data_IF_326680763038
#
_entry.id   IF_326680763038
#
_cell.length_a   1.000
_cell.length_b   1.000
_cell.length_c   1.000
_cell.angle_alpha   90.00
_cell.angle_beta   90.00
_cell.angle_gamma   90.00
#
_symmetry.space_group_name_H-M   'P 1'
#
loop_
_entity.id
_entity.type
_entity.pdbx_description
1 polymer ?
2 polymer ?
3 non-polymer ?
4 water ?
#
# COMPACT_ATOMS: atom_id res chain seq x y z
N UNK A 3 14.48 23.66 -21.01
CA UNK A 3 14.54 23.99 -19.60
C UNK A 3 13.14 24.22 -19.02
N UNK A 4 13.05 24.08 -17.70
CA UNK A 4 11.76 24.15 -17.00
C UNK A 4 11.33 25.60 -16.80
N UNK A 5 10.03 25.85 -16.91
CA UNK A 5 9.52 27.20 -16.71
C UNK A 5 8.21 27.18 -15.92
N UNK A 6 7.87 28.35 -15.39
CA UNK A 6 6.72 28.54 -14.52
C UNK A 6 5.60 29.15 -15.37
N UNK A 7 4.78 28.29 -15.96
CA UNK A 7 3.71 28.74 -16.85
C UNK A 7 2.36 28.13 -16.44
N UNK A 8 1.27 28.49 -17.13
CA UNK A 8 -0.06 28.01 -16.67
C UNK A 8 -0.16 26.50 -16.59
N UNK A 9 0.52 25.78 -17.49
CA UNK A 9 0.61 24.34 -17.40
C UNK A 9 1.22 23.90 -16.07
N UNK A 10 2.42 24.39 -15.74
CA UNK A 10 3.05 23.93 -14.51
C UNK A 10 2.18 24.27 -13.30
N UNK A 11 1.59 25.47 -13.28
CA UNK A 11 0.71 25.82 -12.16
C UNK A 11 -0.50 24.90 -12.09
N UNK A 12 -0.94 24.34 -13.21
CA UNK A 12 -2.00 23.34 -13.13
C UNK A 12 -1.47 22.04 -12.54
N UNK A 13 -0.28 21.62 -12.97
CA UNK A 13 0.33 20.42 -12.43
C UNK A 13 0.50 20.50 -10.91
N UNK A 14 0.90 21.68 -10.40
CA UNK A 14 1.04 21.83 -8.95
C UNK A 14 -0.31 21.81 -8.23
N UNK A 15 -1.29 22.54 -8.77
CA UNK A 15 -2.63 22.44 -8.19
C UNK A 15 -3.07 20.98 -8.14
N UNK A 16 -2.74 20.21 -9.18
CA UNK A 16 -3.12 18.79 -9.19
C UNK A 16 -2.39 18.05 -8.09
N UNK A 17 -1.07 18.31 -7.95
CA UNK A 17 -0.28 17.63 -6.92
C UNK A 17 -0.80 17.94 -5.52
N UNK A 18 -1.18 19.19 -5.26
CA UNK A 18 -1.69 19.54 -3.94
C UNK A 18 -3.06 18.92 -3.68
N UNK A 19 -3.90 18.78 -4.71
CA UNK A 19 -5.21 18.18 -4.48
C UNK A 19 -5.06 16.70 -4.12
N UNK A 20 -4.21 15.98 -4.85
CA UNK A 20 -3.91 14.60 -4.50
C UNK A 20 -3.37 14.50 -3.07
N UNK A 21 -2.38 15.35 -2.73
CA UNK A 21 -1.84 15.32 -1.38
C UNK A 21 -2.94 15.50 -0.34
N UNK A 22 -3.74 16.55 -0.48
CA UNK A 22 -4.79 16.80 0.50
C UNK A 22 -5.74 15.61 0.59
N UNK A 23 -6.11 15.03 -0.56
CA UNK A 23 -7.00 13.88 -0.53
C UNK A 23 -6.33 12.65 0.08
N UNK A 24 -5.01 12.53 -0.10
CA UNK A 24 -4.24 11.42 0.45
C UNK A 24 -4.15 11.51 1.97
N UNK A 25 -3.95 12.72 2.52
CA UNK A 25 -3.89 12.87 3.97
C UNK A 25 -5.22 12.49 4.63
N UNK A 26 -6.34 12.80 3.99
CA UNK A 26 -7.59 12.45 4.65
C UNK A 26 -8.07 11.04 4.32
N UNK A 27 -7.50 10.37 3.31
CA UNK A 27 -7.87 8.99 3.02
C UNK A 27 -7.07 7.97 3.81
N UNK A 28 -5.81 8.26 4.10
CA UNK A 28 -4.91 7.30 4.73
C UNK A 28 -4.58 7.76 6.14
N UNK A 29 -4.80 6.93 7.15
CA UNK A 29 -4.60 7.39 8.53
C UNK A 29 -3.14 7.67 8.84
N UNK A 30 -2.29 6.65 8.75
CA UNK A 30 -0.87 6.78 9.12
C UNK A 30 -0.07 7.15 7.88
N UNK A 31 0.26 8.43 7.75
CA UNK A 31 1.13 8.88 6.68
C UNK A 31 2.58 8.50 6.97
N UNK A 32 3.44 8.65 5.95
CA UNK A 32 4.85 8.33 6.14
C UNK A 32 5.54 9.37 7.02
N UNK A 33 5.06 10.62 7.01
CA UNK A 33 5.58 11.62 7.94
C UNK A 33 5.40 11.16 9.38
N UNK A 34 4.18 10.81 9.76
CA UNK A 34 3.92 10.35 11.12
C UNK A 34 4.64 9.04 11.40
N UNK A 35 4.66 8.13 10.42
CA UNK A 35 5.29 6.83 10.63
C UNK A 35 6.79 6.96 10.92
N UNK A 36 7.49 7.82 10.17
CA UNK A 36 8.94 7.95 10.39
C UNK A 36 9.26 8.68 11.68
N UNK A 37 8.46 9.67 12.07
CA UNK A 37 8.60 10.22 13.41
C UNK A 37 8.57 9.10 14.45
N UNK A 38 7.53 8.26 14.40
CA UNK A 38 7.42 7.16 15.35
C UNK A 38 8.67 6.28 15.29
N UNK A 39 9.10 5.94 14.07
CA UNK A 39 10.21 5.01 13.91
C UNK A 39 11.52 5.58 14.44
N UNK A 40 11.55 6.86 14.79
CA UNK A 40 12.74 7.48 15.37
C UNK A 40 12.50 8.01 16.77
N UNK A 41 11.35 7.73 17.38
CA UNK A 41 11.01 8.34 18.65
C UNK A 41 10.76 9.83 18.59
N UNK A 42 11.13 10.50 17.49
CA UNK A 42 10.84 11.92 17.26
C UNK A 42 9.36 12.25 17.41
N UNK A 43 8.63 11.51 18.24
CA UNK A 43 7.21 11.71 18.46
C UNK A 43 6.97 11.78 19.96
N UNK A 44 5.82 12.33 20.32
CA UNK A 44 5.27 12.07 21.64
C UNK A 44 4.38 10.85 21.52
N UNK A 45 3.10 11.08 21.25
CA UNK A 45 2.16 10.01 20.95
C UNK A 45 2.29 8.84 21.93
N UNK A 46 3.01 7.80 21.54
CA UNK A 46 2.89 6.53 22.26
C UNK A 46 4.23 5.82 22.47
N UNK A 47 5.03 5.68 21.42
CA UNK A 47 6.17 4.77 21.46
C UNK A 47 5.64 3.35 21.36
N UNK A 48 5.73 2.72 20.18
CA UNK A 48 5.05 1.44 19.99
C UNK A 48 5.64 0.33 20.86
N UNK A 49 4.78 -0.66 21.17
CA UNK A 49 5.20 -1.86 21.87
C UNK A 49 5.90 -2.80 20.89
N UNK A 50 7.11 -3.24 21.25
CA UNK A 50 7.92 -4.04 20.32
C UNK A 50 7.63 -5.51 20.51
N UNK A 51 7.22 -6.17 19.42
CA UNK A 51 7.08 -7.62 19.39
C UNK A 51 8.29 -8.18 18.66
N UNK A 52 9.17 -8.86 19.40
CA UNK A 52 10.42 -9.36 18.88
C UNK A 52 10.63 -10.85 19.14
N UNK A 53 9.75 -11.49 19.92
CA UNK A 53 9.83 -12.92 20.17
C UNK A 53 8.44 -13.38 20.59
N UNK A 54 8.30 -14.69 20.83
CA UNK A 54 6.98 -15.22 21.14
C UNK A 54 6.46 -14.68 22.47
N UNK A 55 7.36 -14.47 23.44
CA UNK A 55 6.90 -13.90 24.71
C UNK A 55 6.40 -12.47 24.54
N UNK A 56 7.09 -11.65 23.75
CA UNK A 56 6.63 -10.28 23.55
C UNK A 56 5.35 -10.25 22.71
N UNK A 57 5.16 -11.25 21.83
CA UNK A 57 3.91 -11.33 21.07
C UNK A 57 2.73 -11.55 21.99
N UNK A 58 2.75 -12.64 22.76
CA UNK A 58 1.72 -12.89 23.77
C UNK A 58 1.42 -11.63 24.58
N UNK A 59 2.46 -10.95 25.08
CA UNK A 59 2.21 -9.77 25.90
C UNK A 59 1.70 -8.61 25.06
N UNK A 60 2.16 -8.49 23.81
CA UNK A 60 1.65 -7.44 22.93
C UNK A 60 0.17 -7.59 22.63
N UNK A 61 -0.27 -8.82 22.32
CA UNK A 61 -1.70 -9.03 22.07
C UNK A 61 -2.52 -8.55 23.26
N UNK A 62 -1.99 -8.71 24.46
CA UNK A 62 -2.69 -8.25 25.65
C UNK A 62 -2.70 -6.72 25.75
N UNK A 63 -1.58 -6.06 25.47
CA UNK A 63 -1.45 -4.64 25.75
C UNK A 63 -1.78 -3.72 24.57
N UNK A 64 -1.63 -4.20 23.34
CA UNK A 64 -2.02 -3.41 22.17
C UNK A 64 -3.51 -3.62 21.91
N UNK A 65 -4.24 -2.53 21.65
CA UNK A 65 -5.67 -2.62 21.35
C UNK A 65 -5.85 -2.80 19.84
N UNK A 66 -5.84 -4.06 19.40
CA UNK A 66 -6.00 -4.35 17.97
C UNK A 66 -7.43 -4.07 17.54
N UNK A 67 -7.57 -3.36 16.42
CA UNK A 67 -8.89 -2.96 15.95
C UNK A 67 -9.76 -4.18 15.65
N UNK A 68 -9.20 -5.18 14.98
CA UNK A 68 -10.00 -6.32 14.53
C UNK A 68 -10.33 -7.31 15.63
N UNK A 69 -9.65 -7.24 16.78
CA UNK A 69 -9.81 -8.26 17.82
C UNK A 69 -10.90 -7.83 18.78
N UNK A 70 -11.69 -8.79 19.24
CA UNK A 70 -12.75 -8.63 20.22
C UNK A 70 -12.58 -9.64 21.34
N UNK A 71 -13.02 -9.28 22.57
CA UNK A 71 -13.06 -10.27 23.66
C UNK A 71 -14.47 -10.83 23.85
N UNK A 72 -14.86 -11.81 23.06
CA UNK A 72 -13.97 -12.42 22.09
C UNK A 72 -14.70 -13.25 21.03
N UNK A 73 -14.27 -13.05 19.79
CA UNK A 73 -14.52 -13.99 18.71
C UNK A 73 -13.61 -15.20 18.93
N UNK A 74 -13.62 -16.15 17.98
CA UNK A 74 -12.73 -17.30 18.03
C UNK A 74 -11.46 -17.00 17.25
N UNK A 75 -10.31 -17.05 17.92
CA UNK A 75 -9.01 -16.80 17.30
C UNK A 75 -8.26 -18.11 17.13
N UNK A 76 -7.27 -18.09 16.22
CA UNK A 76 -6.66 -19.30 15.69
C UNK A 76 -5.89 -20.13 16.72
N UNK A 77 -5.45 -19.53 17.83
CA UNK A 77 -4.65 -20.30 18.78
C UNK A 77 -3.24 -20.57 18.27
N UNK A 78 -3.02 -20.47 16.96
CA UNK A 78 -1.69 -20.56 16.38
C UNK A 78 -1.20 -19.16 15.99
N UNK A 79 -0.05 -18.75 16.55
CA UNK A 79 0.44 -17.39 16.36
C UNK A 79 0.42 -17.00 14.88
N UNK A 80 1.03 -17.83 14.03
CA UNK A 80 1.16 -17.47 12.62
C UNK A 80 -0.19 -17.12 11.99
N UNK A 81 -1.24 -17.86 12.35
CA UNK A 81 -2.53 -17.65 11.70
C UNK A 81 -3.20 -16.39 12.26
N UNK A 82 -3.10 -16.16 13.56
CA UNK A 82 -3.61 -14.92 14.12
C UNK A 82 -2.96 -13.72 13.45
N UNK A 83 -1.66 -13.81 13.14
CA UNK A 83 -1.00 -12.72 12.44
C UNK A 83 -1.58 -12.58 11.04
N UNK A 84 -1.67 -13.69 10.30
CA UNK A 84 -2.29 -13.64 8.99
C UNK A 84 -3.65 -12.94 9.05
N UNK A 85 -4.43 -13.19 10.11
CA UNK A 85 -5.77 -12.64 10.21
C UNK A 85 -5.75 -11.13 10.41
N UNK A 86 -4.89 -10.64 11.31
CA UNK A 86 -4.72 -9.20 11.44
C UNK A 86 -4.33 -8.56 10.12
N UNK A 87 -3.35 -9.14 9.42
CA UNK A 87 -2.92 -8.57 8.15
C UNK A 87 -4.03 -8.59 7.11
N UNK A 88 -4.79 -9.69 7.04
CA UNK A 88 -5.93 -9.73 6.13
C UNK A 88 -6.95 -8.64 6.45
N UNK A 89 -7.20 -8.40 7.73
CA UNK A 89 -8.11 -7.32 8.13
C UNK A 89 -7.56 -5.95 7.73
N UNK A 90 -6.27 -5.72 7.94
CA UNK A 90 -5.71 -4.44 7.53
C UNK A 90 -5.81 -4.27 6.02
N UNK A 91 -5.62 -5.37 5.26
CA UNK A 91 -5.69 -5.29 3.79
C UNK A 91 -7.07 -4.88 3.34
N UNK A 92 -8.12 -5.52 3.91
CA UNK A 92 -9.48 -5.17 3.57
C UNK A 92 -9.72 -3.68 3.85
N UNK A 93 -9.39 -3.24 5.06
CA UNK A 93 -9.39 -1.80 5.35
C UNK A 93 -8.68 -0.99 4.26
N UNK A 94 -7.51 -1.47 3.81
CA UNK A 94 -6.71 -0.65 2.88
C UNK A 94 -7.39 -0.58 1.53
N UNK A 95 -8.03 -1.66 1.10
CA UNK A 95 -8.82 -1.60 -0.13
C UNK A 95 -9.82 -0.46 -0.05
N UNK A 96 -10.43 -0.26 1.12
CA UNK A 96 -11.41 0.81 1.21
C UNK A 96 -10.74 2.19 1.23
N UNK A 97 -9.67 2.35 2.01
CA UNK A 97 -8.92 3.59 1.95
C UNK A 97 -8.53 3.94 0.51
N UNK A 98 -8.02 2.94 -0.22
CA UNK A 98 -7.49 3.20 -1.56
C UNK A 98 -8.63 3.53 -2.52
N UNK A 99 -9.74 2.77 -2.43
CA UNK A 99 -10.93 3.03 -3.23
C UNK A 99 -11.40 4.46 -3.04
N UNK A 100 -11.51 4.90 -1.79
CA UNK A 100 -11.91 6.28 -1.54
C UNK A 100 -10.93 7.25 -2.18
N UNK A 101 -9.62 7.03 -1.99
CA UNK A 101 -8.63 7.90 -2.61
C UNK A 101 -8.77 7.94 -4.12
N UNK A 102 -9.01 6.76 -4.74
CA UNK A 102 -9.18 6.71 -6.19
C UNK A 102 -10.29 7.67 -6.65
N UNK A 103 -11.37 7.76 -5.90
CA UNK A 103 -12.48 8.59 -6.34
C UNK A 103 -12.13 10.06 -6.28
N UNK A 104 -11.08 10.41 -5.54
CA UNK A 104 -10.66 11.78 -5.46
C UNK A 104 -9.74 12.18 -6.60
N UNK A 105 -9.34 11.24 -7.44
CA UNK A 105 -8.41 11.52 -8.53
C UNK A 105 -9.17 12.14 -9.70
N UNK A 106 -8.93 13.41 -10.02
CA UNK A 106 -9.67 14.06 -11.10
C UNK A 106 -9.88 13.18 -12.32
N UNK A 107 -11.15 13.00 -12.68
CA UNK A 107 -11.53 12.21 -13.82
C UNK A 107 -11.85 10.76 -13.52
N UNK A 108 -11.44 10.24 -12.36
CA UNK A 108 -11.56 8.80 -12.14
C UNK A 108 -13.04 8.38 -12.10
N UNK A 109 -13.86 9.16 -11.40
CA UNK A 109 -15.25 8.76 -11.17
C UNK A 109 -16.00 8.69 -12.49
N UNK A 110 -15.75 9.64 -13.38
CA UNK A 110 -16.29 9.68 -14.73
C UNK A 110 -15.68 8.63 -15.66
N UNK A 111 -14.87 7.72 -15.16
CA UNK A 111 -14.46 6.61 -16.01
C UNK A 111 -15.55 5.54 -16.02
N UNK A 112 -15.58 4.76 -17.10
CA UNK A 112 -16.39 3.55 -17.14
C UNK A 112 -16.36 2.86 -15.79
N UNK A 113 -17.54 2.67 -15.19
CA UNK A 113 -17.57 2.06 -13.86
C UNK A 113 -16.88 0.70 -13.84
N UNK A 114 -17.12 -0.12 -14.87
CA UNK A 114 -16.40 -1.39 -14.99
C UNK A 114 -14.88 -1.19 -15.07
N UNK A 115 -14.43 -0.10 -15.71
CA UNK A 115 -12.99 0.13 -15.76
C UNK A 115 -12.47 0.59 -14.39
N UNK A 116 -13.27 1.40 -13.68
CA UNK A 116 -12.91 1.75 -12.30
C UNK A 116 -12.65 0.49 -11.48
N UNK A 117 -13.49 -0.51 -11.65
CA UNK A 117 -13.35 -1.75 -10.90
C UNK A 117 -12.02 -2.41 -11.24
N UNK A 118 -11.72 -2.49 -12.54
CA UNK A 118 -10.51 -3.17 -12.97
C UNK A 118 -9.26 -2.44 -12.48
N UNK A 119 -9.23 -1.10 -12.55
CA UNK A 119 -8.05 -0.39 -12.07
C UNK A 119 -7.83 -0.66 -10.58
N UNK A 120 -8.90 -0.72 -9.79
CA UNK A 120 -8.75 -0.99 -8.36
C UNK A 120 -8.31 -2.42 -8.12
N UNK A 121 -8.93 -3.38 -8.82
CA UNK A 121 -8.56 -4.78 -8.67
C UNK A 121 -7.05 -4.99 -8.80
N UNK A 122 -6.43 -4.40 -9.83
CA UNK A 122 -5.00 -4.60 -10.07
C UNK A 122 -4.10 -3.64 -9.28
N UNK A 123 -4.59 -2.48 -8.87
CA UNK A 123 -3.72 -1.47 -8.29
C UNK A 123 -3.58 -1.55 -6.77
N UNK A 124 -4.58 -2.14 -6.12
CA UNK A 124 -4.72 -2.04 -4.68
C UNK A 124 -3.54 -2.69 -3.95
N UNK A 125 -3.12 -3.87 -4.39
CA UNK A 125 -2.02 -4.50 -3.66
C UNK A 125 -0.67 -3.87 -3.99
N UNK A 126 -0.54 -3.29 -5.19
CA UNK A 126 0.68 -2.53 -5.45
C UNK A 126 0.73 -1.27 -4.60
N UNK A 127 -0.43 -0.63 -4.38
CA UNK A 127 -0.46 0.48 -3.44
C UNK A 127 -0.18 -0.01 -2.03
N UNK A 128 -0.80 -1.13 -1.64
CA UNK A 128 -0.61 -1.62 -0.28
C UNK A 128 0.88 -1.75 0.03
N UNK A 129 1.63 -2.40 -0.86
CA UNK A 129 3.03 -2.65 -0.58
C UNK A 129 3.86 -1.38 -0.73
N UNK A 130 3.46 -0.50 -1.66
CA UNK A 130 4.08 0.82 -1.74
C UNK A 130 3.98 1.52 -0.40
N UNK A 131 2.80 1.51 0.24
CA UNK A 131 2.58 2.29 1.45
C UNK A 131 3.08 1.58 2.69
N UNK A 132 3.05 0.25 2.68
CA UNK A 132 3.65 -0.53 3.74
C UNK A 132 5.11 -0.13 3.98
N UNK A 133 5.83 0.22 2.91
CA UNK A 133 7.22 0.61 3.10
C UNK A 133 7.32 1.83 4.00
N UNK A 134 6.27 2.68 4.02
CA UNK A 134 6.34 3.87 4.86
C UNK A 134 6.49 3.49 6.32
N UNK A 135 5.98 2.31 6.68
CA UNK A 135 5.91 1.81 8.04
C UNK A 135 7.06 0.88 8.39
N UNK A 136 8.01 0.68 7.48
CA UNK A 136 9.10 -0.27 7.68
C UNK A 136 10.40 0.49 7.84
N UNK A 137 11.27 -0.04 8.69
CA UNK A 137 12.72 0.16 8.58
C UNK A 137 13.33 -1.24 8.51
N UNK A 138 14.66 -1.31 8.54
CA UNK A 138 15.29 -2.61 8.37
C UNK A 138 15.06 -3.53 9.56
N UNK A 139 14.53 -3.03 10.69
CA UNK A 139 14.33 -3.88 11.85
C UNK A 139 12.93 -4.48 11.94
N UNK A 140 11.95 -3.87 11.28
CA UNK A 140 10.58 -4.28 11.49
C UNK A 140 9.60 -3.33 10.83
N UNK A 141 8.34 -3.51 11.19
CA UNK A 141 7.23 -2.78 10.56
C UNK A 141 6.27 -2.33 11.64
N UNK A 142 5.81 -1.08 11.53
CA UNK A 142 4.79 -0.57 12.45
C UNK A 142 3.51 -1.36 12.25
N UNK A 143 2.84 -1.70 13.35
CA UNK A 143 1.54 -2.35 13.25
C UNK A 143 0.53 -1.59 14.09
N UNK A 144 -0.74 -1.86 13.80
CA UNK A 144 -1.86 -1.42 14.62
C UNK A 144 -1.85 0.10 14.80
N UNK A 145 -1.88 0.79 13.65
CA UNK A 145 -1.93 2.24 13.64
C UNK A 145 -0.72 2.86 14.34
N UNK A 146 0.36 2.11 14.50
CA UNK A 146 1.56 2.63 15.14
C UNK A 146 1.67 2.33 16.62
N UNK A 147 0.75 1.57 17.20
CA UNK A 147 0.84 1.21 18.62
C UNK A 147 1.81 0.06 18.86
N UNK A 148 2.13 -0.72 17.81
CA UNK A 148 3.05 -1.83 17.94
C UNK A 148 4.08 -1.79 16.82
N UNK A 149 5.11 -2.62 17.00
CA UNK A 149 6.22 -2.70 16.06
C UNK A 149 6.65 -4.16 16.04
N UNK A 150 6.57 -4.81 14.89
CA UNK A 150 6.92 -6.23 14.79
C UNK A 150 8.22 -6.40 14.01
N UNK A 151 9.17 -7.13 14.61
CA UNK A 151 10.49 -7.17 14.01
C UNK A 151 10.50 -8.05 12.75
N UNK A 152 11.43 -7.73 11.86
CA UNK A 152 11.62 -8.52 10.65
C UNK A 152 12.00 -9.95 10.99
N UNK A 153 12.88 -10.15 11.97
CA UNK A 153 13.32 -11.50 12.27
C UNK A 153 12.23 -12.30 12.96
N UNK A 154 11.38 -11.67 13.76
CA UNK A 154 10.27 -12.43 14.33
C UNK A 154 9.34 -12.95 13.23
N UNK A 155 8.93 -12.07 12.31
CA UNK A 155 8.11 -12.50 11.17
C UNK A 155 8.78 -13.64 10.40
N UNK A 156 10.10 -13.50 10.14
CA UNK A 156 10.85 -14.53 9.41
C UNK A 156 10.84 -15.85 10.15
N UNK A 157 10.79 -15.82 11.48
CA UNK A 157 10.83 -17.05 12.25
C UNK A 157 9.47 -17.78 12.33
N UNK A 158 8.39 -17.26 11.75
CA UNK A 158 7.13 -18.00 11.82
C UNK A 158 7.19 -19.23 10.93
N UNK A 159 6.48 -20.29 11.35
CA UNK A 159 6.56 -21.56 10.62
C UNK A 159 6.21 -21.38 9.15
N UNK A 160 6.81 -22.24 8.31
CA UNK A 160 6.57 -22.14 6.89
C UNK A 160 5.09 -22.41 6.61
N UNK A 161 4.48 -21.73 5.63
CA UNK A 161 5.07 -20.71 4.76
C UNK A 161 4.86 -19.28 5.26
N UNK A 162 4.32 -19.11 6.48
CA UNK A 162 4.04 -17.77 6.99
C UNK A 162 5.33 -16.94 7.13
N UNK A 163 6.43 -17.59 7.52
CA UNK A 163 7.70 -16.90 7.63
C UNK A 163 8.18 -16.26 6.34
N UNK A 164 7.55 -16.58 5.21
CA UNK A 164 7.94 -16.06 3.90
C UNK A 164 7.02 -14.97 3.38
N UNK A 165 6.00 -14.55 4.13
CA UNK A 165 5.06 -13.58 3.57
C UNK A 165 5.68 -12.19 3.54
N UNK A 166 6.19 -11.72 4.68
CA UNK A 166 6.59 -10.33 4.81
C UNK A 166 7.97 -10.04 4.21
N UNK A 167 8.88 -11.00 4.24
CA UNK A 167 10.27 -10.77 3.83
C UNK A 167 10.40 -10.11 2.46
N UNK A 168 9.76 -10.58 1.38
CA UNK A 168 9.88 -9.83 0.10
C UNK A 168 9.43 -8.37 0.21
N UNK A 169 8.49 -8.07 1.11
CA UNK A 169 8.09 -6.69 1.30
C UNK A 169 9.22 -5.87 1.94
N UNK A 170 9.86 -6.42 2.98
CA UNK A 170 11.02 -5.74 3.56
C UNK A 170 12.08 -5.51 2.50
N UNK A 171 12.43 -6.54 1.72
CA UNK A 171 13.42 -6.37 0.66
C UNK A 171 13.06 -5.18 -0.21
N UNK A 172 11.80 -5.12 -0.64
CA UNK A 172 11.37 -4.00 -1.46
C UNK A 172 11.51 -2.69 -0.71
N UNK A 173 11.16 -2.68 0.58
CA UNK A 173 11.07 -1.42 1.31
C UNK A 173 12.44 -0.81 1.52
N UNK A 174 13.46 -1.64 1.74
CA UNK A 174 14.81 -1.09 1.91
C UNK A 174 15.22 -0.32 0.66
N UNK A 175 15.08 -0.95 -0.51
CA UNK A 175 15.44 -0.24 -1.75
C UNK A 175 14.54 0.96 -1.97
N UNK A 176 13.22 0.79 -1.76
CA UNK A 176 12.29 1.86 -2.09
C UNK A 176 12.45 3.07 -1.15
N UNK A 177 12.63 2.83 0.15
CA UNK A 177 12.81 3.92 1.09
C UNK A 177 14.12 4.67 0.88
N UNK A 178 15.13 4.00 0.31
CA UNK A 178 16.35 4.71 0.00
C UNK A 178 16.12 5.75 -1.10
N UNK A 179 14.92 5.81 -1.68
CA UNK A 179 14.59 6.91 -2.58
C UNK A 179 14.15 8.15 -1.82
N UNK A 180 13.73 8.00 -0.56
CA UNK A 180 13.44 9.12 0.31
C UNK A 180 12.28 9.98 -0.20
N UNK A 181 11.29 9.34 -0.80
CA UNK A 181 10.04 10.04 -1.10
C UNK A 181 9.36 10.46 0.19
N UNK A 182 8.63 11.57 0.12
CA UNK A 182 7.74 12.02 1.18
C UNK A 182 6.29 11.82 0.71
N UNK A 183 5.35 12.14 1.59
CA UNK A 183 3.93 11.90 1.29
C UNK A 183 3.51 12.60 0.02
N UNK A 184 4.01 13.82 -0.20
CA UNK A 184 3.71 14.61 -1.39
C UNK A 184 4.12 13.89 -2.66
N UNK A 185 5.30 13.24 -2.65
CA UNK A 185 5.67 12.38 -3.77
C UNK A 185 4.73 11.17 -3.87
N UNK A 186 4.50 10.48 -2.74
CA UNK A 186 3.76 9.22 -2.74
C UNK A 186 2.34 9.42 -3.24
N UNK A 187 1.66 10.48 -2.77
CA UNK A 187 0.29 10.74 -3.23
C UNK A 187 0.19 10.73 -4.75
N UNK A 188 1.17 11.31 -5.46
CA UNK A 188 1.09 11.29 -6.92
C UNK A 188 1.47 9.91 -7.47
N UNK A 189 2.49 9.28 -6.89
CA UNK A 189 2.92 7.97 -7.35
C UNK A 189 1.80 6.93 -7.27
N UNK A 190 1.00 6.95 -6.20
CA UNK A 190 -0.05 5.93 -6.11
C UNK A 190 -1.18 6.24 -7.10
N UNK A 191 -1.47 7.52 -7.33
CA UNK A 191 -2.41 7.89 -8.38
C UNK A 191 -1.96 7.35 -9.74
N UNK A 192 -0.67 7.48 -10.05
CA UNK A 192 -0.12 6.94 -11.30
C UNK A 192 -0.38 5.43 -11.38
N UNK A 193 -0.08 4.70 -10.31
CA UNK A 193 -0.30 3.24 -10.29
C UNK A 193 -1.78 2.90 -10.57
N UNK A 194 -2.69 3.57 -9.88
CA UNK A 194 -4.11 3.23 -10.03
C UNK A 194 -4.53 3.37 -11.49
N UNK A 195 -3.94 4.34 -12.18
CA UNK A 195 -4.32 4.71 -13.55
C UNK A 195 -3.40 4.10 -14.59
N UNK A 196 -2.97 2.87 -14.36
CA UNK A 196 -2.21 2.09 -15.32
C UNK A 196 -3.15 1.64 -16.44
N UNK A 197 -2.99 2.22 -17.62
CA UNK A 197 -3.83 1.87 -18.75
C UNK A 197 -3.51 0.55 -19.41
N UNK A 198 -2.62 -0.27 -18.82
CA UNK A 198 -2.29 -1.60 -19.32
C UNK A 198 -2.80 -2.72 -18.41
N UNK A 199 -3.78 -2.44 -17.55
CA UNK A 199 -4.33 -3.53 -16.75
C UNK A 199 -5.14 -4.46 -17.66
N UNK A 200 -5.03 -5.77 -17.48
CA UNK A 200 -5.84 -6.71 -18.26
C UNK A 200 -7.33 -6.38 -18.13
N UNK A 201 -8.03 -6.46 -19.26
CA UNK A 201 -9.47 -6.42 -19.24
C UNK A 201 -10.07 -5.03 -19.26
N UNK A 202 -9.26 -3.98 -19.37
CA UNK A 202 -9.78 -2.64 -19.50
C UNK A 202 -10.50 -2.48 -20.84
N UNK A 203 -11.57 -1.70 -20.83
CA UNK A 203 -12.44 -1.58 -21.99
C UNK A 203 -12.28 -0.27 -22.74
N UNK A 204 -12.15 0.84 -22.00
CA UNK A 204 -12.08 2.18 -22.56
C UNK A 204 -10.74 2.77 -22.07
N UNK A 205 -9.66 2.42 -22.78
CA UNK A 205 -8.32 2.69 -22.28
C UNK A 205 -7.91 4.14 -22.51
N UNK A 206 -8.44 4.77 -23.56
CA UNK A 206 -8.04 6.12 -23.93
C UNK A 206 -8.09 7.08 -22.75
N UNK A 207 -9.27 7.30 -22.15
CA UNK A 207 -9.36 8.30 -21.06
C UNK A 207 -8.54 7.94 -19.85
N UNK A 208 -8.17 6.67 -19.70
CA UNK A 208 -7.32 6.25 -18.58
C UNK A 208 -5.89 6.73 -18.83
N UNK A 209 -5.38 6.51 -20.04
CA UNK A 209 -4.03 6.98 -20.39
C UNK A 209 -3.96 8.49 -20.35
N UNK A 210 -5.02 9.17 -20.77
CA UNK A 210 -5.08 10.62 -20.67
C UNK A 210 -4.83 11.07 -19.24
N UNK A 211 -5.59 10.52 -18.28
CA UNK A 211 -5.39 10.91 -16.88
C UNK A 211 -3.99 10.50 -16.43
N UNK A 212 -3.60 9.26 -16.70
CA UNK A 212 -2.27 8.84 -16.25
C UNK A 212 -1.18 9.73 -16.85
N UNK A 213 -1.39 10.22 -18.07
CA UNK A 213 -0.47 11.19 -18.65
C UNK A 213 -0.36 12.43 -17.79
N UNK A 214 -1.52 12.99 -17.45
CA UNK A 214 -1.55 14.18 -16.61
C UNK A 214 -0.92 13.92 -15.25
N UNK A 215 -1.04 12.69 -14.73
CA UNK A 215 -0.44 12.37 -13.44
C UNK A 215 1.06 12.19 -13.55
N UNK A 216 1.52 11.55 -14.63
CA UNK A 216 2.95 11.35 -14.83
C UNK A 216 3.68 12.68 -14.99
N UNK A 217 3.03 13.67 -15.62
CA UNK A 217 3.61 15.00 -15.70
C UNK A 217 3.70 15.64 -14.32
N UNK A 218 2.61 15.57 -13.55
CA UNK A 218 2.59 16.16 -12.22
C UNK A 218 3.62 15.51 -11.32
N UNK A 219 3.90 14.23 -11.54
CA UNK A 219 4.89 13.54 -10.71
C UNK A 219 6.30 14.00 -11.08
N UNK A 220 6.61 14.09 -12.38
CA UNK A 220 7.95 14.50 -12.80
C UNK A 220 8.27 15.89 -12.28
N UNK A 221 7.33 16.83 -12.46
CA UNK A 221 7.49 18.15 -11.87
C UNK A 221 7.67 18.05 -10.36
N UNK A 222 6.83 17.24 -9.71
CA UNK A 222 6.94 17.08 -8.26
C UNK A 222 8.34 16.66 -7.85
N UNK A 223 8.93 15.70 -8.57
CA UNK A 223 10.21 15.12 -8.18
C UNK A 223 11.37 16.06 -8.50
N UNK A 224 11.26 16.81 -9.62
CA UNK A 224 12.29 17.77 -9.92
C UNK A 224 12.33 18.87 -8.86
N UNK A 225 11.15 19.33 -8.43
CA UNK A 225 11.11 20.41 -7.44
C UNK A 225 11.51 19.94 -6.06
N UNK A 226 11.19 18.69 -5.69
CA UNK A 226 11.33 18.23 -4.31
C UNK A 226 12.61 17.44 -4.05
N UNK A 227 13.38 17.09 -5.08
CA UNK A 227 14.57 16.26 -4.92
C UNK A 227 15.71 16.83 -5.76
N UNK A 228 16.18 18.03 -5.43
CA UNK A 228 17.23 18.66 -6.26
C UNK A 228 18.45 17.77 -6.46
N UNK A 229 18.80 16.96 -5.48
CA UNK A 229 19.98 16.11 -5.53
C UNK A 229 19.65 14.68 -5.97
N UNK A 230 18.83 14.54 -7.03
CA UNK A 230 18.41 13.22 -7.53
C UNK A 230 17.95 13.38 -8.98
N UNK A 231 18.91 13.34 -9.92
CA UNK A 231 18.59 13.61 -11.32
C UNK A 231 17.74 12.52 -11.95
N UNK A 232 17.89 11.26 -11.49
CA UNK A 232 17.29 10.10 -12.13
C UNK A 232 16.16 9.48 -11.31
N UNK A 233 15.44 10.32 -10.56
CA UNK A 233 14.45 9.83 -9.61
C UNK A 233 13.17 9.37 -10.32
N UNK A 234 12.77 10.09 -11.36
CA UNK A 234 11.51 9.80 -12.03
C UNK A 234 11.54 8.42 -12.68
N UNK A 235 12.60 8.13 -13.43
CA UNK A 235 12.75 6.83 -14.06
C UNK A 235 12.93 5.71 -13.04
N UNK A 236 13.75 5.95 -12.00
CA UNK A 236 13.90 4.94 -10.95
C UNK A 236 12.55 4.57 -10.33
N UNK A 237 11.68 5.55 -10.14
CA UNK A 237 10.37 5.30 -9.54
C UNK A 237 9.49 4.47 -10.45
N UNK A 238 9.43 4.83 -11.73
CA UNK A 238 8.64 4.03 -12.67
C UNK A 238 9.10 2.58 -12.64
N UNK A 239 10.41 2.36 -12.54
CA UNK A 239 10.90 0.98 -12.49
C UNK A 239 10.40 0.24 -11.27
N UNK A 240 10.11 0.96 -10.18
CA UNK A 240 9.60 0.32 -8.99
C UNK A 240 8.20 -0.25 -9.21
N UNK A 241 7.42 0.35 -10.13
CA UNK A 241 6.15 -0.28 -10.47
C UNK A 241 6.37 -1.68 -11.02
N UNK A 242 7.49 -1.89 -11.73
CA UNK A 242 7.82 -3.23 -12.19
C UNK A 242 8.06 -4.17 -11.01
N UNK A 243 8.85 -3.74 -10.02
CA UNK A 243 9.11 -4.59 -8.87
C UNK A 243 7.84 -4.91 -8.07
N UNK A 244 6.85 -3.99 -8.09
CA UNK A 244 5.63 -4.21 -7.33
C UNK A 244 4.78 -5.29 -7.97
N UNK A 245 4.65 -5.27 -9.30
CA UNK A 245 3.95 -6.36 -9.98
C UNK A 245 4.56 -7.71 -9.62
N UNK A 246 5.89 -7.76 -9.54
CA UNK A 246 6.59 -9.00 -9.16
C UNK A 246 6.27 -9.39 -7.73
N UNK A 247 6.24 -8.40 -6.82
CA UNK A 247 5.87 -8.65 -5.43
C UNK A 247 4.47 -9.25 -5.36
N UNK A 248 3.53 -8.69 -6.12
CA UNK A 248 2.16 -9.19 -6.09
C UNK A 248 2.11 -10.61 -6.62
N UNK A 249 2.86 -10.87 -7.69
CA UNK A 249 2.93 -12.21 -8.27
C UNK A 249 3.43 -13.22 -7.24
N UNK A 250 4.55 -12.90 -6.61
CA UNK A 250 5.12 -13.77 -5.60
C UNK A 250 4.19 -13.97 -4.42
N UNK A 251 3.55 -12.89 -3.96
CA UNK A 251 2.63 -13.02 -2.85
C UNK A 251 1.44 -13.92 -3.22
N UNK A 252 0.96 -13.84 -4.48
CA UNK A 252 -0.10 -14.74 -4.91
C UNK A 252 0.33 -16.20 -4.82
N UNK A 253 1.57 -16.49 -5.19
CA UNK A 253 2.01 -17.88 -5.19
C UNK A 253 2.09 -18.45 -3.78
N UNK A 254 2.50 -17.64 -2.79
CA UNK A 254 2.41 -18.07 -1.39
C UNK A 254 0.97 -18.25 -0.93
N UNK A 255 0.03 -17.45 -1.44
CA UNK A 255 -1.34 -17.55 -0.96
C UNK A 255 -1.91 -18.92 -1.30
N UNK A 256 -1.69 -19.36 -2.55
CA UNK A 256 -2.19 -20.67 -2.93
C UNK A 256 -1.50 -21.80 -2.18
N UNK A 257 -0.27 -21.60 -1.70
CA UNK A 257 0.26 -22.56 -0.74
C UNK A 257 -0.66 -22.64 0.47
N UNK A 258 -1.07 -21.48 0.99
CA UNK A 258 -1.98 -21.47 2.13
C UNK A 258 -3.26 -22.23 1.79
N UNK A 259 -3.75 -22.09 0.55
CA UNK A 259 -5.06 -22.65 0.22
C UNK A 259 -5.03 -24.18 0.29
N UNK A 260 -4.12 -24.81 -0.44
CA UNK A 260 -3.95 -26.27 -0.40
C UNK A 260 -2.90 -26.63 0.66
N UNK A 261 -3.27 -26.41 1.92
CA UNK A 261 -2.37 -26.69 3.03
C UNK A 261 -3.03 -26.31 4.36
N UNK A 262 -3.46 -25.06 4.49
CA UNK A 262 -4.08 -24.56 5.70
C UNK A 262 -5.58 -24.41 5.44
N UNK A 263 -6.36 -25.34 5.96
CA UNK A 263 -7.81 -25.29 5.82
C UNK A 263 -8.44 -24.89 7.14
N UNK A 264 -9.49 -24.07 7.05
CA UNK A 264 -9.99 -23.20 8.12
C UNK A 264 -9.66 -21.77 7.67
N UNK A 265 -8.47 -21.60 7.09
CA UNK A 265 -8.08 -20.33 6.53
C UNK A 265 -8.83 -20.08 5.23
N UNK A 266 -9.23 -18.82 5.04
CA UNK A 266 -9.96 -18.42 3.85
C UNK A 266 -9.91 -16.91 3.80
N UNK A 267 -9.61 -16.37 2.63
CA UNK A 267 -9.55 -14.93 2.48
C UNK A 267 -10.93 -14.31 2.66
N UNK A 268 -10.97 -13.18 3.32
CA UNK A 268 -12.11 -12.30 3.24
C UNK A 268 -12.59 -12.19 1.79
N UNK A 269 -13.89 -12.35 1.54
CA UNK A 269 -14.41 -12.29 0.16
C UNK A 269 -13.97 -11.09 -0.68
N UNK A 270 -13.76 -9.89 -0.09
CA UNK A 270 -13.24 -8.79 -0.88
C UNK A 270 -11.90 -9.16 -1.49
N UNK A 271 -11.02 -9.73 -0.67
CA UNK A 271 -9.74 -10.23 -1.16
C UNK A 271 -9.92 -11.32 -2.20
N UNK A 272 -10.94 -12.19 -2.03
CA UNK A 272 -11.19 -13.25 -3.00
C UNK A 272 -11.60 -12.70 -4.36
N UNK A 273 -12.47 -11.68 -4.41
CA UNK A 273 -12.76 -11.06 -5.70
C UNK A 273 -11.50 -10.45 -6.32
N UNK A 274 -10.64 -9.83 -5.51
CA UNK A 274 -9.46 -9.19 -6.08
C UNK A 274 -8.54 -10.23 -6.71
N UNK A 275 -8.20 -11.26 -5.94
CA UNK A 275 -7.26 -12.27 -6.43
C UNK A 275 -7.86 -13.17 -7.52
N UNK A 276 -9.17 -13.35 -7.53
CA UNK A 276 -9.80 -14.24 -8.50
C UNK A 276 -9.48 -13.76 -9.91
N UNK A 277 -8.86 -14.63 -10.71
CA UNK A 277 -8.53 -14.30 -12.10
C UNK A 277 -7.65 -13.05 -12.17
N UNK A 278 -6.78 -12.90 -11.18
CA UNK A 278 -5.82 -11.82 -11.19
C UNK A 278 -4.78 -12.16 -12.24
N UNK A 279 -3.79 -12.96 -11.84
CA UNK A 279 -2.75 -13.48 -12.74
C UNK A 279 -1.53 -13.88 -11.91
N UNK B 4 -16.77 -11.84 -11.46
CA UNK B 4 -17.49 -10.71 -10.87
C UNK B 4 -16.71 -10.11 -9.69
N UNK B 5 -16.97 -8.82 -9.39
CA UNK B 5 -16.35 -8.08 -8.28
C UNK B 5 -17.44 -7.26 -7.59
N UNK B 6 -18.31 -7.96 -6.86
CA UNK B 6 -19.53 -7.36 -6.33
C UNK B 6 -19.23 -6.36 -5.22
N UNK B 7 -18.38 -6.74 -4.27
CA UNK B 7 -18.02 -5.82 -3.19
C UNK B 7 -17.31 -4.59 -3.74
N UNK B 8 -16.30 -4.81 -4.59
CA UNK B 8 -15.58 -3.68 -5.16
C UNK B 8 -16.54 -2.79 -5.93
N UNK B 9 -17.47 -3.41 -6.66
CA UNK B 9 -18.49 -2.63 -7.34
C UNK B 9 -19.32 -1.82 -6.34
N UNK B 10 -19.68 -2.43 -5.22
CA UNK B 10 -20.47 -1.73 -4.20
C UNK B 10 -19.71 -0.54 -3.63
N UNK B 11 -18.45 -0.77 -3.22
CA UNK B 11 -17.63 0.33 -2.69
C UNK B 11 -17.54 1.49 -3.68
N UNK B 12 -17.51 1.20 -4.98
CA UNK B 12 -17.30 2.31 -5.90
C UNK B 12 -18.58 3.12 -6.10
N UNK B 13 -19.75 2.54 -5.81
CA UNK B 13 -21.03 3.25 -5.90
C UNK B 13 -21.74 3.29 -4.54
#
# INVERSE_FOLDING_TARGET
GSHMQLNPESADLRALAKHLYDSYIKSFPLTKAKARAILTGKTTDKSPFVIYDMNSLMMGEDKIKFKHITPLQEQSKEVAIRIFQGCQFRSVEAVQEITEYAKSIPGFVNLDLNDQVTLLKYGVHEIIYTMLASLMNKDGVLISEGQGFMTREFLKSLRKPFGDFMEPKFEFAVKFNALELDDSDLAIFIAVIILSGDRPGLLNVKPIEDIQDNLLQALELQLKLNHPESSQLFAKLLQKMTDLRQIVTEHVQLLQVIKKTETDMSLHPLLQEIYKDLY
LTERHKILHRLLQEG
#
